data_IF_754014347566
#
_entry.id   IF_754014347566
#
_cell.length_a   1.000
_cell.length_b   1.000
_cell.length_c   1.000
_cell.angle_alpha   90.00
_cell.angle_beta   90.00
_cell.angle_gamma   90.00
#
_symmetry.space_group_name_H-M   'P 1'
#
loop_
_entity.id
_entity.type
_entity.pdbx_description
1 polymer ?
#
# COMPACT_ATOMS: atom_id res chain seq x y z
N UNK A 1 -11.69 22.27 -10.72
CA UNK A 1 -11.45 22.48 -9.74
C UNK A 1 -10.31 22.16 -9.22
N UNK A 2 -9.32 23.15 -8.05
CA UNK A 2 -8.13 22.99 -7.87
C UNK A 2 -7.90 21.59 -7.06
N UNK A 3 -7.30 20.76 -7.24
CA UNK A 3 -7.34 19.42 -5.95
C UNK A 3 -6.96 19.82 -4.77
N UNK A 4 -7.31 18.99 -3.89
CA UNK A 4 -6.94 19.06 -2.52
C UNK A 4 -5.30 19.09 -2.15
N UNK A 5 -3.99 19.52 -2.28
CA UNK A 5 -3.03 19.69 -1.87
C UNK A 5 -2.57 17.67 -1.08
N UNK A 6 -3.45 17.56 0.30
CA UNK A 6 -3.44 16.59 1.08
C UNK A 6 -4.01 15.31 0.22
N UNK A 7 -5.25 15.36 -0.96
CA UNK A 7 -4.80 14.72 -1.83
C UNK A 7 -4.26 14.36 -3.19
N UNK A 8 -3.25 15.08 -3.51
CA UNK A 8 -2.04 15.00 -3.86
C UNK A 8 -1.01 14.31 -3.45
N UNK A 9 -0.72 14.67 -2.00
CA UNK A 9 0.41 13.80 -1.36
C UNK A 9 0.49 12.63 -1.30
N UNK A 10 -1.27 12.53 -0.44
CA UNK A 10 -1.74 11.31 -0.52
C UNK A 10 -1.60 10.06 -1.79
N UNK A 11 -1.95 10.49 -2.94
CA UNK A 11 -1.56 9.79 -4.45
C UNK A 11 -0.16 9.52 -4.63
N UNK A 12 0.57 10.57 -4.11
CA UNK A 12 2.27 10.39 -4.32
C UNK A 12 2.60 9.05 -3.40
N UNK A 13 2.22 9.65 -1.96
CA UNK A 13 2.52 8.08 -1.11
C UNK A 13 2.03 7.09 -1.21
N UNK A 14 0.78 6.99 -1.91
CA UNK A 14 -0.05 5.54 -2.31
C UNK A 14 1.05 5.44 -3.60
N UNK A 15 1.70 6.63 -5.11
CA UNK A 15 2.08 5.78 -5.80
C UNK A 15 3.77 5.51 -5.39
N UNK A 16 4.04 6.18 -4.38
CA UNK A 16 5.74 5.59 -4.05
C UNK A 16 5.64 4.26 -3.45
N UNK A 17 4.60 4.16 -2.71
CA UNK A 17 4.34 2.38 -2.26
C UNK A 17 4.23 1.29 -3.00
N UNK A 18 3.23 1.89 -4.27
CA UNK A 18 3.43 0.85 -5.63
C UNK A 18 4.36 0.77 -6.34
N UNK A 19 5.01 1.96 -5.90
CA UNK A 19 6.65 1.46 -7.16
C UNK A 19 7.55 0.58 -6.32
N UNK A 20 7.13 0.94 -4.92
CA UNK A 20 8.59 0.04 -4.12
C UNK A 20 7.89 -1.67 -4.20
N UNK A 21 6.79 -1.84 -4.09
CA UNK A 21 6.72 -3.03 -4.22
C UNK A 21 6.88 -3.59 -5.88
N UNK A 22 6.70 -2.60 -6.75
CA UNK A 22 7.27 -3.18 -8.39
C UNK A 22 8.31 -2.82 -8.29
N UNK A 23 9.29 -2.74 -7.68
CA UNK A 23 11.42 -2.61 -7.29
C UNK A 23 10.84 -3.60 -7.00
N UNK A 24 11.06 -4.24 -5.52
CA UNK A 24 10.80 -5.35 -4.92
C UNK A 24 10.30 -6.61 -6.10
N UNK A 25 9.10 -6.95 -6.65
CA UNK A 25 9.07 -7.36 -7.30
C UNK A 25 9.80 -8.06 -8.69
N UNK A 26 10.62 -6.74 -9.11
CA UNK A 26 11.33 -7.04 -10.27
C UNK A 26 12.39 -7.33 -9.42
N UNK A 27 12.94 -7.52 -8.54
CA UNK A 27 14.61 -7.23 -7.20
C UNK A 27 14.15 -8.97 -7.43
N UNK A 28 12.84 -9.56 -7.23
CA UNK A 28 12.66 -11.19 -6.40
C UNK A 28 13.18 -11.87 -8.01
N UNK A 29 11.84 -11.42 -9.03
CA UNK A 29 12.41 -12.14 -10.55
C UNK A 29 13.73 -12.01 -11.55
N UNK A 30 14.60 -11.36 -11.21
CA UNK A 30 15.52 -10.75 -11.62
C UNK A 30 16.76 -11.59 -10.47
N UNK A 31 16.57 -11.97 -9.10
CA UNK A 31 17.55 -12.61 -8.43
C UNK A 31 16.77 -14.21 -8.08
N UNK A 32 15.71 -14.94 -8.36
CA UNK A 32 15.04 -15.74 -8.04
C UNK A 32 16.00 -16.87 -7.56
N UNK A 33 17.11 -16.81 -8.35
CA UNK A 33 17.62 -18.08 -8.68
C UNK A 33 19.06 -18.16 -7.76
N UNK A 34 19.31 -17.05 -7.31
CA UNK A 34 19.99 -16.72 -6.02
C UNK A 34 18.98 -16.92 -4.87
N UNK A 35 17.85 -16.40 -4.24
CA UNK A 35 16.93 -16.36 -3.45
C UNK A 35 16.64 -17.56 -3.00
N UNK A 36 15.99 -18.40 -4.09
CA UNK A 36 16.01 -20.05 -4.16
C UNK A 36 17.10 -20.59 -3.31
N UNK A 37 18.63 -20.11 -3.21
CA UNK A 37 19.19 -20.71 -2.52
C UNK A 37 19.18 -20.59 -0.94
N UNK A 38 19.22 -19.18 -0.38
CA UNK A 38 19.22 -19.01 0.44
C UNK A 38 18.33 -19.23 1.57
N UNK A 39 17.53 -20.74 1.37
CA UNK A 39 16.87 -20.99 2.71
C UNK A 39 15.67 -20.04 3.01
N UNK A 40 15.03 -19.19 2.40
CA UNK A 40 14.47 -18.21 3.15
C UNK A 40 12.76 -19.18 3.90
N UNK A 41 12.46 -18.56 4.63
CA UNK A 41 11.29 -18.70 5.46
C UNK A 41 10.07 -18.66 4.71
N UNK A 42 9.98 -17.90 3.67
CA UNK A 42 9.02 -17.41 2.40
C UNK A 42 9.50 -17.81 1.43
N UNK A 43 8.95 -18.63 0.02
CA UNK A 43 8.87 -18.85 -1.19
C UNK A 43 9.23 -17.36 -1.82
N UNK A 44 10.47 -17.17 -2.54
CA UNK A 44 11.01 -15.83 -3.48
C UNK A 44 9.71 -15.76 -4.28
N UNK A 45 8.71 -16.85 -5.33
CA UNK A 45 7.55 -16.44 -6.00
C UNK A 45 6.70 -16.00 -5.33
N UNK A 46 6.63 -16.58 -4.37
CA UNK A 46 5.29 -15.77 -3.48
C UNK A 46 5.23 -13.80 -3.30
N UNK A 47 6.90 -13.63 -2.77
CA UNK A 47 7.30 -12.43 -2.56
C UNK A 47 7.06 -11.75 -4.01
N UNK A 48 7.98 -12.40 -4.85
CA UNK A 48 7.45 -12.02 -6.49
C UNK A 48 5.82 -11.32 -6.83
N UNK A 49 5.18 -12.29 -6.63
CA UNK A 49 3.96 -11.97 -7.12
C UNK A 49 2.87 -11.45 -6.24
N UNK A 50 3.25 -11.41 -4.57
CA UNK A 50 2.85 -10.74 -4.23
C UNK A 50 3.35 -9.06 -4.23
N UNK A 51 4.44 -8.41 -4.12
CA UNK A 51 4.84 -7.35 -4.76
C UNK A 51 3.93 -7.07 -6.34
N UNK A 52 3.93 -7.82 -6.96
CA UNK A 52 3.02 -7.44 -8.63
C UNK A 52 1.56 -6.96 -8.13
N UNK A 53 0.86 -7.68 -7.34
CA UNK A 53 -0.24 -7.24 -6.99
C UNK A 53 -0.34 -6.46 -6.25
N UNK A 54 0.56 -6.21 -5.10
CA UNK A 54 0.15 -4.73 -4.46
C UNK A 54 0.59 -3.46 -5.51
N UNK A 55 1.51 -3.76 -5.94
CA UNK A 55 2.13 -2.72 -6.95
C UNK A 55 0.43 -2.09 -8.31
N UNK A 56 0.20 -3.02 -8.32
CA UNK A 56 -1.17 -3.19 -9.43
C UNK A 56 -2.01 -2.32 -8.85
N UNK A 57 -2.63 -3.32 -7.32
CA UNK A 57 -3.65 -2.25 -6.90
C UNK A 57 -3.49 -0.93 -6.71
N UNK A 58 -2.14 -0.88 -5.57
CA UNK A 58 -1.70 0.46 -5.25
C UNK A 58 -2.10 1.28 -6.35
N UNK A 59 -1.08 1.62 -7.30
CA UNK A 59 -1.31 1.81 -8.50
C UNK A 59 -2.34 2.31 -9.20
N UNK A 60 -3.50 1.43 -9.43
CA UNK A 60 -4.78 2.09 -9.62
C UNK A 60 -5.59 2.95 -8.51
N UNK A 61 -5.09 2.65 -7.29
CA UNK A 61 -5.17 3.24 -6.52
C UNK A 61 -5.42 4.76 -6.49
N UNK A 62 -3.86 5.09 -6.64
CA UNK A 62 -2.88 6.07 -6.93
C UNK A 62 -3.24 6.89 -8.03
N UNK A 63 -3.42 6.08 -9.24
CA UNK A 63 -4.21 6.92 -10.17
C UNK A 63 -5.58 7.18 -10.88
N UNK A 64 -6.56 6.36 -9.56
CA UNK A 64 -7.63 7.14 -9.73
C UNK A 64 -7.89 8.27 -8.30
N UNK A 65 -6.93 8.18 -6.72
CA UNK A 65 -7.18 9.61 -6.36
C UNK A 65 -5.84 10.20 -7.56
N UNK A 66 -5.15 10.42 -8.06
CA UNK A 66 -5.40 11.12 -9.06
C UNK A 66 -5.90 12.05 -9.86
N UNK A 67 -7.18 11.53 -10.55
CA UNK A 67 -8.09 11.77 -11.03
C UNK A 67 -9.37 11.66 -10.77
N UNK A 68 -9.38 12.08 -9.05
CA UNK A 68 -10.46 12.22 -8.05
C UNK A 68 -11.26 11.28 -7.90
N UNK A 69 -11.16 10.08 -8.83
CA UNK A 69 -12.57 9.11 -9.10
C UNK A 69 -13.37 8.36 -7.92
N UNK A 70 -14.29 8.56 -7.68
CA UNK A 70 -15.16 8.21 -6.55
C UNK A 70 -14.77 6.86 -6.10
N UNK A 71 -14.81 5.82 -6.93
CA UNK A 71 -13.89 4.55 -6.42
C UNK A 71 -12.58 4.95 -6.25
N UNK A 72 -11.77 5.31 -5.96
CA UNK A 72 -10.24 5.59 -5.83
C UNK A 72 -10.14 5.97 -4.19
N UNK A 73 -11.30 6.22 -3.55
CA UNK A 73 -11.71 6.05 -2.20
C UNK A 73 -11.38 5.08 -1.67
N UNK A 74 -13.04 4.39 -2.15
CA UNK A 74 -12.76 2.42 -1.61
C UNK A 74 -11.68 1.82 -1.41
N UNK A 75 -11.04 1.85 -2.84
CA UNK A 75 -9.95 1.16 -3.02
C UNK A 75 -9.10 1.70 -2.46
N UNK A 76 -8.61 2.82 -2.22
CA UNK A 76 -7.24 3.11 -1.34
C UNK A 76 -7.60 2.69 0.27
N UNK A 77 -8.61 2.95 1.00
CA UNK A 77 -8.94 2.65 2.07
C UNK A 77 -8.74 1.15 2.33
N UNK A 78 -9.72 -0.36 1.83
CA UNK A 78 -9.33 -0.99 1.33
C UNK A 78 -7.60 -1.50 1.32
N UNK A 79 -7.27 -1.39 -0.18
CA UNK A 79 -5.97 -1.62 -0.04
C UNK A 79 -4.77 -1.27 0.78
N UNK A 80 -4.78 0.05 1.37
CA UNK A 80 -3.83 0.40 2.17
C UNK A 80 -4.22 -0.85 3.50
N UNK A 81 -5.41 -0.78 4.35
CA UNK A 81 -5.35 -1.73 5.11
C UNK A 81 -4.94 -3.10 4.77
N UNK A 82 -5.32 -3.39 4.09
CA UNK A 82 -4.86 -4.72 3.39
C UNK A 82 -3.71 -5.22 3.29
N UNK A 83 -3.31 -3.84 3.24
CA UNK A 83 -1.78 -4.14 2.88
C UNK A 83 -1.20 -4.28 4.07
N UNK A 84 -1.65 -3.78 5.08
CA UNK A 84 -0.98 -3.30 6.02
C UNK A 84 -0.80 -4.63 6.78
N UNK A 85 -2.42 -5.86 6.74
CA UNK A 85 -2.76 -6.31 7.26
C UNK A 85 -1.77 -7.51 6.77
N UNK A 86 -2.00 -7.55 5.78
CA UNK A 86 -0.99 -9.23 5.06
C UNK A 86 0.36 -9.00 5.33
N UNK A 87 1.09 -7.87 5.63
CA UNK A 87 2.68 -7.64 5.81
C UNK A 87 2.65 -8.06 7.15
N UNK A 88 1.84 -7.81 8.10
CA UNK A 88 1.89 -7.92 9.50
C UNK A 88 1.72 -9.44 9.72
N UNK A 89 0.84 -10.06 9.31
CA UNK A 89 0.23 -11.90 8.92
C UNK A 89 1.64 -12.55 8.92
N UNK A 90 2.27 -11.95 7.47
CA UNK A 90 3.89 -12.25 7.20
C UNK A 90 4.95 -12.36 7.94
N UNK A 91 5.02 -11.38 8.63
CA UNK A 91 5.66 -10.88 10.12
C UNK A 91 5.62 -12.08 11.19
N UNK A 92 4.36 -11.92 11.74
CA UNK A 92 4.39 -12.99 12.81
C UNK A 92 4.19 -14.47 11.93
N UNK A 93 4.15 -14.97 10.68
CA UNK A 93 4.33 -16.63 10.38
C UNK A 93 5.69 -16.56 10.37
N UNK A 94 6.38 -15.41 9.67
CA UNK A 94 7.52 -16.20 8.66
C UNK A 94 9.06 -15.37 9.85
N UNK A 95 8.97 -14.02 10.32
CA UNK A 95 9.86 -13.40 11.40
C UNK A 95 10.06 -14.52 12.78
N UNK A 96 11.19 -14.91 12.48
CA UNK A 96 11.33 -16.06 13.92
C UNK A 96 12.67 -15.27 15.14
N UNK A 97 13.58 -14.58 14.50
CA UNK A 97 14.17 -14.29 14.89
C UNK A 97 14.01 -13.04 16.12
N UNK A 98 14.64 -13.02 17.34
CA UNK A 98 14.38 -12.39 18.32
C UNK A 98 14.52 -11.15 18.03
N UNK A 99 16.02 -10.39 17.25
CA UNK A 99 16.39 -9.32 16.44
C UNK A 99 15.26 -8.54 16.26
N UNK A 100 13.91 -8.96 15.14
CA UNK A 100 13.09 -8.72 14.59
C UNK A 100 12.29 -8.38 15.09
N UNK A 101 11.81 -8.87 16.60
CA UNK A 101 10.76 -8.24 16.76
C UNK A 101 10.70 -7.17 18.20
N UNK A 102 12.65 -6.47 18.22
CA UNK A 102 12.69 -5.46 18.97
C UNK A 102 11.86 -4.34 18.66
N UNK A 103 11.95 -4.20 16.44
CA UNK A 103 11.43 -3.37 15.89
C UNK A 103 10.09 -2.82 15.79
N UNK A 104 9.39 -4.08 15.91
CA UNK A 104 7.57 -4.85 15.54
C UNK A 104 7.37 -3.31 16.47
N UNK A 105 7.09 -3.01 17.97
CA UNK A 105 6.25 -1.79 18.35
C UNK A 105 6.09 -0.59 17.36
N UNK A 106 7.92 -0.19 16.99
CA UNK A 106 7.78 1.06 16.19
C UNK A 106 6.74 0.47 14.56
N UNK A 107 7.17 -0.71 14.15
CA UNK A 107 6.48 -0.65 12.75
C UNK A 107 5.06 -0.79 13.03
N UNK A 108 4.67 -1.18 13.95
CA UNK A 108 3.22 -1.31 14.54
C UNK A 108 2.39 0.20 14.27
N UNK A 109 2.94 0.84 15.46
CA UNK A 109 2.72 2.65 15.34
C UNK A 109 2.82 3.10 14.10
N UNK A 110 4.06 2.99 13.06
CA UNK A 110 4.00 3.46 11.44
C UNK A 110 3.27 2.93 10.89
N UNK A 111 2.50 1.80 11.25
CA UNK A 111 1.64 1.13 10.42
C UNK A 111 -0.14 1.53 10.41
N UNK A 112 0.04 1.83 11.56
CA UNK A 112 -1.11 2.54 12.57
C UNK A 112 -1.38 3.88 11.97
N UNK A 113 -0.64 4.55 11.70
CA UNK A 113 -0.31 5.74 11.84
C UNK A 113 -0.60 5.78 9.92
N UNK A 114 -0.37 5.33 9.23
CA UNK A 114 -0.23 5.28 7.47
C UNK A 114 -1.52 4.94 7.26
N UNK A 115 -2.07 3.69 8.06
CA UNK A 115 -3.39 3.66 8.30
C UNK A 115 -4.97 4.84 8.53
N UNK A 116 -3.99 5.53 9.75
CA UNK A 116 -5.04 6.32 10.51
C UNK A 116 -5.02 7.57 9.12
N UNK A 117 -3.76 8.11 8.78
CA UNK A 117 -3.67 9.17 7.99
C UNK A 117 -4.59 9.14 6.90
N UNK A 118 -4.27 8.02 6.46
CA UNK A 118 -5.16 7.70 4.95
C UNK A 118 -6.99 7.45 5.00
N UNK A 119 -6.98 6.94 5.94
CA UNK A 119 -8.70 6.98 6.66
C UNK A 119 -9.10 8.33 7.20
N UNK A 120 -8.39 9.09 7.86
CA UNK A 120 -8.86 10.73 8.12
C UNK A 120 -8.40 11.48 7.31
N UNK A 121 -7.75 11.61 6.05
CA UNK A 121 -7.56 12.35 4.87
C UNK A 121 -9.24 12.04 4.22
N UNK A 122 -9.06 11.00 3.66
CA UNK A 122 -10.49 10.38 3.09
C UNK A 122 -11.84 10.34 3.36
N UNK A 123 -11.85 10.48 4.51
CA UNK A 123 -12.46 10.84 5.85
C UNK A 123 -13.13 12.26 5.87
N UNK A 124 -12.50 13.19 5.74
CA UNK A 124 -12.40 14.54 5.98
C UNK A 124 -13.68 15.27 4.68
N UNK A 125 -14.38 15.98 5.18
CA UNK A 125 -15.76 16.35 4.85
C UNK A 125 -15.73 17.14 3.53
N UNK A 126 -14.61 18.35 3.80
CA UNK A 126 -14.76 18.88 2.19
C UNK A 126 -13.47 17.51 1.14
N UNK A 127 -13.35 16.67 1.73
CA UNK A 127 -12.75 15.86 0.75
C UNK A 127 -13.78 14.80 -0.08
N UNK A 128 -14.53 13.90 0.97
CA UNK A 128 -15.83 13.36 0.45
C UNK A 128 -16.68 13.89 -0.24
N UNK A 129 -16.97 15.14 -0.21
CA UNK A 129 -17.53 16.04 -1.28
C UNK A 129 -17.00 16.18 -2.41
N UNK A 130 -15.62 16.08 -2.58
CA UNK A 130 -15.19 16.57 -3.73
C UNK A 130 -14.93 15.14 -4.34
N UNK A 131 -15.22 13.77 -3.82
CA UNK A 131 -14.96 12.62 -4.51
C UNK A 131 -16.77 12.52 -5.11
N UNK A 132 -17.94 12.89 -4.13
CA UNK A 132 -19.21 12.18 -4.66
C UNK A 132 -19.35 13.50 -5.70
N UNK A 133 -19.23 14.98 -5.77
CA UNK A 133 -19.71 15.76 -7.13
C UNK A 133 -19.08 15.39 -8.30
N UNK A 134 -18.31 14.02 -8.65
CA UNK A 134 -17.90 13.70 -10.01
C UNK A 134 -19.15 12.77 -10.63
N UNK A 135 -19.95 12.20 -9.38
CA UNK A 135 -21.50 11.74 -10.44
C UNK A 135 -22.58 12.22 -10.41
N UNK A 136 -22.43 14.23 -10.35
CA UNK A 136 -23.45 15.03 -10.24
C UNK A 136 -23.78 15.15 -11.91
N UNK A 137 -22.52 15.24 -12.55
CA UNK A 137 -22.63 16.02 -13.83
C UNK A 137 -22.65 14.91 -14.98
N UNK A 138 -23.05 13.66 -14.82
CA UNK A 138 -22.98 12.89 -15.66
C UNK A 138 -24.61 12.36 -16.26
#
# INVERSE_FOLDING_TARGET
MPRPRTVTWLALAVFLLSASNLLRAAHVFLNEAYLAQLRLSVSPTYLGLSGLIWAIVLGAASAGLWRMRRWARWLTLGAVSLYHLQAWLTRILFEVSADARQVWPWQAAVSLLRVGMTWGILWWPGIRSAFDRETGDG
#
